data_IF_743697460295
#
_entry.id   IF_743697460295
#
_cell.length_a   1.000
_cell.length_b   1.000
_cell.length_c   1.000
_cell.angle_alpha   90.00
_cell.angle_beta   90.00
_cell.angle_gamma   90.00
#
_symmetry.space_group_name_H-M   'P 1'
#
loop_
_entity.id
_entity.type
_entity.pdbx_description
1 polymer ?
#
# COMPACT_ATOMS: atom_id res chain seq x y z
N UNK A 1 -19.30 -18.50 4.53
CA UNK A 1 -18.99 -17.59 3.65
C UNK A 1 -18.72 -18.33 1.93
N UNK A 2 -20.16 -18.18 1.12
CA UNK A 2 -20.43 -18.99 -0.16
C UNK A 2 -19.00 -19.23 -0.70
N UNK A 3 -18.27 -20.23 -1.81
CA UNK A 3 -17.06 -20.65 -1.98
C UNK A 3 -16.60 -19.32 -3.05
N UNK A 4 -17.77 -18.82 -3.92
CA UNK A 4 -17.25 -17.67 -5.20
C UNK A 4 -18.52 -16.57 -4.52
N UNK A 5 -18.01 -16.08 -3.28
CA UNK A 5 -18.23 -14.51 -2.98
C UNK A 5 -17.18 -13.33 -3.45
N UNK A 6 -17.78 -12.05 -3.04
CA UNK A 6 -16.91 -10.78 -3.69
C UNK A 6 -16.07 -11.09 -3.43
N UNK A 7 -15.44 -11.43 -1.90
CA UNK A 7 -14.12 -11.62 -1.73
C UNK A 7 -13.22 -12.78 -2.79
N UNK A 8 -13.92 -13.89 -2.97
CA UNK A 8 -12.62 -14.73 -3.52
C UNK A 8 -12.65 -14.04 -5.00
N UNK A 9 -13.64 -13.21 -5.89
CA UNK A 9 -13.76 -12.48 -6.94
C UNK A 9 -12.75 -11.95 -7.23
N UNK A 10 -12.64 -10.72 -6.50
CA UNK A 10 -11.37 -9.65 -6.14
C UNK A 10 -10.39 -10.25 -6.02
N UNK A 11 -9.82 -11.40 -4.96
CA UNK A 11 -8.65 -11.83 -4.80
C UNK A 11 -8.39 -12.29 -6.18
N UNK A 12 -9.32 -13.23 -6.81
CA UNK A 12 -9.18 -13.68 -8.04
C UNK A 12 -8.82 -12.41 -9.71
N UNK A 13 -8.96 -11.60 -9.34
CA UNK A 13 -8.89 -10.38 -10.50
C UNK A 13 -7.86 -10.25 -10.09
N UNK A 14 -7.06 -9.49 -8.71
CA UNK A 14 -6.02 -9.42 -8.25
C UNK A 14 -4.18 -10.64 -8.88
N UNK A 15 -4.67 -11.75 -8.25
CA UNK A 15 -4.37 -12.94 -8.90
C UNK A 15 -3.63 -12.49 -10.73
N UNK A 16 -5.03 -13.06 -11.30
CA UNK A 16 -4.48 -12.36 -12.44
C UNK A 16 -3.28 -11.10 -13.06
N UNK A 17 -4.14 -9.86 -12.51
CA UNK A 17 -3.49 -8.67 -12.49
C UNK A 17 -1.50 -8.86 -11.96
N UNK A 18 -1.73 -9.47 -11.26
CA UNK A 18 -0.30 -9.98 -10.36
C UNK A 18 0.38 -10.52 -11.68
N UNK A 19 -0.07 -11.65 -12.17
CA UNK A 19 0.62 -13.01 -13.24
C UNK A 19 0.51 -11.38 -14.66
N UNK A 20 0.08 -10.93 -14.82
CA UNK A 20 0.33 -10.09 -15.96
C UNK A 20 1.22 -9.59 -15.89
N UNK A 21 1.36 -8.31 -14.70
CA UNK A 21 2.47 -7.22 -14.19
C UNK A 21 3.83 -8.28 -14.68
N UNK A 22 3.73 -9.76 -13.81
CA UNK A 22 5.10 -10.10 -13.96
C UNK A 22 5.47 -10.48 -15.42
N UNK A 23 4.69 -10.11 -16.23
CA UNK A 23 4.75 -10.81 -17.62
C UNK A 23 4.54 -11.86 -18.40
N UNK A 24 3.26 -12.28 -17.39
CA UNK A 24 2.20 -13.68 -17.99
C UNK A 24 3.11 -14.82 -17.58
N UNK A 25 1.98 -16.09 -17.32
CA UNK A 25 1.99 -17.18 -17.25
C UNK A 25 3.10 -17.93 -17.24
N UNK A 26 4.28 -17.86 -17.96
CA UNK A 26 5.80 -18.73 -17.86
C UNK A 26 6.79 -18.02 -16.73
N UNK A 27 6.64 -16.28 -17.21
CA UNK A 27 7.32 -15.79 -16.20
C UNK A 27 6.69 -16.22 -14.70
N UNK A 28 5.89 -15.28 -14.59
CA UNK A 28 5.33 -15.55 -13.19
C UNK A 28 5.68 -17.28 -12.37
N UNK A 29 5.48 -18.20 -13.59
CA UNK A 29 5.56 -19.70 -13.07
C UNK A 29 7.24 -19.64 -12.70
N UNK A 30 8.20 -19.57 -13.40
CA UNK A 30 9.63 -19.22 -12.98
C UNK A 30 9.97 -18.53 -11.75
N UNK A 31 9.22 -17.20 -11.56
CA UNK A 31 9.42 -16.49 -10.19
C UNK A 31 9.02 -17.13 -9.20
N UNK A 32 7.60 -17.90 -8.98
CA UNK A 32 6.83 -18.42 -8.22
C UNK A 32 7.47 -19.98 -7.90
N UNK A 33 8.12 -20.94 -8.40
CA UNK A 33 8.63 -21.63 -8.39
C UNK A 33 7.70 -22.71 -8.89
N UNK A 34 6.69 -22.78 -9.34
CA UNK A 34 5.51 -23.02 -9.38
C UNK A 34 5.10 -23.61 -11.23
N UNK A 35 4.67 -24.90 -11.40
CA UNK A 35 4.46 -24.86 -12.81
C UNK A 35 3.27 -23.68 -13.37
N UNK A 36 3.41 -23.60 -15.01
CA UNK A 36 2.23 -22.76 -16.00
C UNK A 36 1.20 -23.20 -15.53
N UNK A 37 0.74 -24.47 -15.77
CA UNK A 37 -0.76 -25.30 -15.23
C UNK A 37 -1.12 -24.75 -13.84
N UNK A 38 0.09 -24.76 -12.71
CA UNK A 38 -0.50 -24.30 -11.34
C UNK A 38 -0.88 -22.81 -11.47
N UNK A 39 -0.13 -22.01 -11.92
CA UNK A 39 -0.14 -20.23 -12.29
C UNK A 39 -1.26 -20.10 -13.08
N UNK A 40 -1.27 -20.76 -14.48
CA UNK A 40 -3.07 -20.82 -14.90
C UNK A 40 -3.65 -20.52 -14.12
N UNK A 41 -4.02 -21.77 -13.11
CA UNK A 41 -5.76 -22.18 -12.54
C UNK A 41 -5.35 -21.11 -11.51
N UNK A 42 -4.50 -20.24 -10.68
CA UNK A 42 -4.41 -19.47 -9.66
C UNK A 42 -5.24 -18.23 -10.30
N UNK A 43 -4.94 -17.47 -11.65
CA UNK A 43 -5.05 -16.63 -12.06
C UNK A 43 -6.58 -16.77 -13.24
N UNK A 44 -7.01 -18.29 -13.01
CA UNK A 44 -8.55 -18.64 -14.13
C UNK A 44 -9.58 -17.95 -13.32
N UNK A 45 -10.74 -17.73 -13.20
CA UNK A 45 -11.76 -17.02 -12.31
C UNK A 45 -12.57 -18.47 -12.15
N UNK A 46 -12.53 -19.59 -13.51
CA UNK A 46 -13.23 -20.71 -13.20
C UNK A 46 -12.07 -21.79 -11.85
N UNK A 47 -11.42 -21.23 -11.63
CA UNK A 47 -10.70 -22.65 -10.78
C UNK A 47 -10.32 -21.63 -9.07
N UNK A 48 -10.58 -22.78 -8.43
CA UNK A 48 -10.84 -22.22 -7.03
C UNK A 48 -9.16 -21.97 -6.12
N UNK A 49 -8.22 -22.27 -7.12
CA UNK A 49 -6.78 -22.37 -6.63
C UNK A 49 -6.90 -20.89 -6.52
N UNK A 50 -5.91 -20.47 -5.47
CA UNK A 50 -5.09 -19.32 -5.29
C UNK A 50 -3.92 -19.17 -4.97
N UNK A 51 -3.44 -18.28 -5.07
CA UNK A 51 -1.49 -18.30 -4.90
C UNK A 51 -1.20 -18.24 -3.40
N UNK A 52 -0.30 -19.03 -3.18
CA UNK A 52 0.03 -19.48 -1.43
C UNK A 52 0.52 -17.96 -1.14
N UNK A 53 1.23 -17.67 0.00
CA UNK A 53 1.31 -17.07 0.26
C UNK A 53 2.89 -16.59 0.15
N UNK A 54 3.42 -17.64 0.57
CA UNK A 54 4.83 -17.81 -0.69
C UNK A 54 5.32 -17.24 -1.92
N UNK A 55 4.10 -17.72 -2.87
CA UNK A 55 4.39 -17.35 -4.05
C UNK A 55 3.96 -16.27 -4.74
N UNK A 56 2.94 -15.12 -4.09
CA UNK A 56 2.40 -14.25 -3.82
C UNK A 56 3.42 -13.56 -3.76
N UNK A 57 3.71 -13.37 -2.32
CA UNK A 57 5.25 -12.62 -2.18
C UNK A 57 6.57 -12.08 -3.00
N UNK A 58 6.50 -13.62 -3.66
CA UNK A 58 7.82 -13.74 -4.70
C UNK A 58 7.42 -12.86 -6.02
N UNK A 59 6.10 -13.04 -6.62
CA UNK A 59 5.86 -11.90 -7.36
C UNK A 59 5.83 -10.85 -7.22
N UNK A 60 4.69 -10.58 -5.81
CA UNK A 60 4.87 -8.47 -5.48
C UNK A 60 6.54 -7.92 -5.62
N UNK A 61 7.16 -9.04 -4.92
CA UNK A 61 8.75 -8.63 -4.92
C UNK A 61 9.35 -8.41 -6.27
N UNK A 62 8.83 -9.17 -7.35
CA UNK A 62 9.44 -9.06 -8.52
C UNK A 62 9.08 -7.21 -9.19
N UNK A 63 7.46 -7.10 -8.82
CA UNK A 63 7.41 -5.73 -9.31
C UNK A 63 7.55 -4.96 -8.21
N UNK A 64 7.92 -5.39 -7.33
CA UNK A 64 8.35 -4.04 -5.68
C UNK A 64 7.13 -3.87 -5.66
N UNK A 65 5.57 -3.97 -5.93
CA UNK A 65 4.45 -3.52 -5.24
C UNK A 65 3.74 -4.62 -4.97
N UNK A 66 2.64 -4.55 -3.47
CA UNK A 66 1.54 -5.69 -3.00
C UNK A 66 0.47 -5.39 -3.93
N UNK A 67 0.04 -6.10 -4.98
CA UNK A 67 -0.86 -6.53 -5.58
C UNK A 67 -2.24 -7.41 -4.62
N UNK A 68 -2.43 -8.26 -4.93
CA UNK A 68 -2.98 -9.16 -3.96
C UNK A 68 -2.85 -8.87 -2.67
N UNK A 69 -2.18 -8.76 -2.03
CA UNK A 69 -1.93 -8.43 -0.47
C UNK A 69 -2.52 -7.46 0.07
N UNK A 70 -2.57 -6.09 -0.97
CA UNK A 70 -2.99 -4.72 -1.02
C UNK A 70 -4.73 -5.50 -0.68
N UNK A 71 -4.97 -6.33 -1.73
CA UNK A 71 -6.52 -6.56 -2.18
C UNK A 71 -6.77 -7.01 -0.55
N UNK A 72 -6.39 -7.88 -0.04
CA UNK A 72 -6.36 -8.42 1.10
C UNK A 72 -6.96 -7.92 2.01
N UNK A 73 -6.02 -7.36 2.23
CA UNK A 73 -5.81 -5.83 3.24
C UNK A 73 -7.17 -4.62 3.42
N UNK A 74 -7.54 -4.30 2.10
CA UNK A 74 -8.49 -3.69 1.69
C UNK A 74 -9.81 -4.39 2.22
N UNK A 75 -10.19 -5.97 1.97
CA UNK A 75 -11.40 -6.53 1.94
C UNK A 75 -11.44 -6.76 3.79
N UNK A 76 -9.94 -6.75 4.08
CA UNK A 76 -10.57 -6.27 5.76
C UNK A 76 -10.51 -5.08 6.74
N UNK A 77 -10.94 -4.02 5.46
CA UNK A 77 -11.51 -2.77 5.86
C UNK A 77 -9.90 -1.84 6.25
N UNK A 78 -9.02 -2.45 5.88
CA UNK A 78 -7.48 -1.58 6.39
C UNK A 78 -7.02 -1.25 5.14
N UNK A 79 -6.25 -0.14 5.07
CA UNK A 79 -5.75 0.46 3.97
C UNK A 79 -3.69 -0.19 3.97
N UNK A 80 -3.31 -0.39 2.87
CA UNK A 80 -2.04 -0.53 2.82
C UNK A 80 -1.30 0.98 2.10
N UNK A 81 -0.34 1.86 3.16
CA UNK A 81 0.55 2.65 2.62
C UNK A 81 1.94 1.99 2.58
N UNK A 82 2.53 2.36 1.51
CA UNK A 82 3.79 2.04 1.71
C UNK A 82 4.54 3.67 2.57
N UNK A 83 5.14 2.98 3.37
CA UNK A 83 6.32 3.99 3.96
C UNK A 83 7.74 3.06 3.53
N UNK A 84 8.83 4.54 3.52
CA UNK A 84 9.86 4.14 3.19
C UNK A 84 10.33 3.60 4.62
N UNK A 85 11.41 2.74 4.73
CA UNK A 85 11.56 2.21 5.13
C UNK A 85 13.05 3.17 5.20
N UNK A 86 13.56 3.96 5.71
CA UNK A 86 14.85 4.41 5.65
C UNK A 86 15.15 4.02 6.71
N UNK A 87 16.97 4.13 6.26
CA UNK A 87 17.93 3.47 6.89
C UNK A 87 17.76 4.80 8.86
N UNK A 88 18.00 3.96 9.77
CA UNK A 88 17.77 4.87 10.68
C UNK A 88 19.42 5.65 11.21
N UNK A 89 19.73 6.86 10.86
CA UNK A 89 20.71 7.80 10.91
C UNK A 89 20.30 9.56 11.26
N UNK A 90 19.63 9.92 10.21
CA UNK A 90 19.24 11.14 10.17
C UNK A 90 18.06 12.02 10.37
N UNK A 91 16.79 11.46 10.83
CA UNK A 91 15.37 11.67 10.75
C UNK A 91 14.93 11.38 12.48
N UNK A 92 15.91 12.03 13.27
CA UNK A 92 15.74 11.37 14.78
C UNK A 92 15.07 12.90 15.27
N UNK A 93 14.99 13.91 14.76
CA UNK A 93 14.69 15.08 15.26
C UNK A 93 13.61 15.71 14.55
N UNK A 94 12.52 15.30 16.23
CA UNK A 94 11.28 15.47 16.40
C UNK A 94 10.74 17.06 15.43
N UNK A 95 12.11 17.81 15.29
CA UNK A 95 11.28 19.28 14.65
C UNK A 95 11.03 18.93 13.26
N UNK A 96 12.46 18.22 12.53
CA UNK A 96 12.39 17.78 11.07
C UNK A 96 10.61 17.16 11.02
N UNK A 97 10.46 16.35 11.72
CA UNK A 97 9.12 15.19 11.26
C UNK A 97 7.91 16.59 11.44
N UNK A 98 8.09 17.17 12.66
CA UNK A 98 7.03 17.77 12.61
C UNK A 98 6.55 19.60 11.55
N UNK A 99 7.58 19.66 11.64
CA UNK A 99 7.54 20.72 10.55
C UNK A 99 7.52 20.17 8.91
N UNK A 100 7.50 18.78 8.45
CA UNK A 100 6.92 18.18 7.25
C UNK A 100 5.82 18.15 7.54
N UNK A 101 4.89 17.52 9.13
CA UNK A 101 3.83 17.51 8.80
C UNK A 101 2.65 18.93 8.51
N UNK A 102 3.34 19.55 8.78
CA UNK A 102 2.76 20.98 9.21
C UNK A 102 2.85 21.91 7.48
N UNK A 103 3.99 21.25 7.16
CA UNK A 103 3.97 21.57 5.65
C UNK A 103 2.78 21.14 4.27
N UNK A 104 3.08 19.72 4.41
CA UNK A 104 1.78 19.00 3.75
C UNK A 104 0.79 19.15 4.60
N UNK A 105 0.30 19.76 5.51
CA UNK A 105 -1.01 19.79 6.04
C UNK A 105 -1.19 21.27 5.77
N UNK A 106 -0.37 22.46 5.29
CA UNK A 106 -0.54 23.40 4.45
C UNK A 106 -0.51 23.59 2.75
N UNK A 107 -0.22 22.48 2.25
CA UNK A 107 -0.48 21.75 0.70
C UNK A 107 -2.06 21.34 0.63
N UNK A 108 -2.10 20.17 1.50
CA UNK A 108 -3.89 19.88 1.57
C UNK A 108 -4.93 21.03 1.81
N UNK A 109 -4.38 22.36 2.54
CA UNK A 109 -5.27 23.53 3.12
C UNK A 109 -5.34 23.84 1.28
N UNK A 110 -4.13 24.32 0.84
CA UNK A 110 -4.59 24.92 -0.17
C UNK A 110 -4.58 24.34 -1.16
N UNK A 111 -4.58 22.98 -1.78
CA UNK A 111 -5.31 22.63 -2.46
C UNK A 111 -7.07 22.22 -2.32
N UNK A 112 -7.73 22.35 -1.04
CA UNK A 112 -9.12 22.51 -0.78
C UNK A 112 -8.99 24.00 -1.22
N UNK A 113 -8.95 24.60 -0.45
CA UNK A 113 -9.38 26.08 -0.67
C UNK A 113 -9.25 26.40 -2.41
N UNK A 114 -7.75 26.19 -3.28
CA UNK A 114 -7.90 26.35 -4.93
C UNK A 114 -9.78 25.54 -5.42
N UNK A 115 -9.61 24.60 -4.81
CA UNK A 115 -10.82 23.24 -5.32
C UNK A 115 -11.94 24.13 -5.18
N UNK A 116 -12.55 24.87 -3.93
CA UNK A 116 -13.30 25.51 -3.46
C UNK A 116 -13.53 27.14 -4.36
N UNK A 117 -12.80 27.34 -5.23
CA UNK A 117 -12.19 28.74 -5.79
C UNK A 117 -14.26 29.09 -6.90
N UNK A 118 -14.44 28.36 -7.18
CA UNK A 118 -15.54 28.35 -8.20
C UNK A 118 -17.09 28.59 -7.25
N UNK A 119 -17.00 28.25 -6.45
CA UNK A 119 -17.92 27.65 -5.57
C UNK A 119 -18.18 26.13 -5.47
N UNK A 120 -17.30 26.03 -6.18
CA UNK A 120 -18.42 23.92 -6.07
C UNK A 120 -17.17 23.08 -5.59
N UNK A 121 -16.90 22.05 -5.58
CA UNK A 121 -16.42 21.31 -5.11
C UNK A 121 -16.15 19.65 -6.08
N UNK A 122 -15.68 20.00 -7.17
CA UNK A 122 -15.65 18.83 -8.04
C UNK A 122 -15.13 17.63 -7.92
N UNK A 123 -15.45 15.86 -8.65
CA UNK A 123 -14.68 15.24 -8.45
C UNK A 123 -13.27 15.47 -8.51
N UNK A 124 -12.91 16.06 -9.38
CA UNK A 124 -11.52 16.48 -9.82
C UNK A 124 -10.44 17.05 -8.47
N UNK A 125 -11.26 17.81 -7.89
CA UNK A 125 -10.60 18.53 -6.73
C UNK A 125 -10.45 17.62 -5.57
N UNK A 126 -11.70 16.92 -5.35
CA UNK A 126 -11.24 15.76 -4.55
C UNK A 126 -10.26 14.41 -4.86
N UNK A 127 -10.20 14.17 -5.85
CA UNK A 127 -8.63 13.87 -6.39
C UNK A 127 -7.48 14.57 -6.31
N UNK A 128 -7.69 15.74 -6.49
CA UNK A 128 -6.22 16.91 -6.13
C UNK A 128 -6.61 16.65 -4.60
N UNK A 129 -7.02 16.98 -3.71
CA UNK A 129 -6.99 16.70 -1.87
C UNK A 129 -6.83 14.87 -1.71
N UNK A 130 -7.18 14.00 -2.14
CA UNK A 130 -7.02 12.92 -1.79
C UNK A 130 -5.32 12.70 -1.97
N UNK A 131 -4.85 12.96 -3.21
CA UNK A 131 -3.44 13.01 -3.30
C UNK A 131 -2.61 13.43 -2.29
N UNK A 132 -2.70 14.70 -1.92
CA UNK A 132 -2.53 15.98 -0.77
C UNK A 132 -2.67 14.99 0.44
N UNK A 133 -4.23 14.55 0.91
CA UNK A 133 -4.16 14.70 1.64
C UNK A 133 -3.19 12.83 2.42
N UNK A 134 -2.97 11.86 1.00
CA UNK A 134 -2.17 10.51 1.03
C UNK A 134 -0.67 11.04 1.44
N UNK A 135 -0.04 12.03 0.71
CA UNK A 135 1.25 12.64 1.36
C UNK A 135 1.63 13.05 2.33
N UNK A 136 0.67 13.96 3.28
CA UNK A 136 0.30 14.31 4.66
C UNK A 136 0.20 12.94 5.57
N UNK A 137 -0.78 11.72 5.44
CA UNK A 137 -0.43 10.60 5.96
C UNK A 137 0.99 9.98 5.79
N UNK A 138 1.04 10.07 4.95
CA UNK A 138 2.82 9.59 4.86
C UNK A 138 3.87 10.10 5.44
N UNK A 139 3.91 11.49 5.76
CA UNK A 139 4.43 12.59 6.61
C UNK A 139 3.79 12.18 8.21
N UNK A 140 2.89 11.94 8.88
CA UNK A 140 2.60 11.22 9.82
C UNK A 140 3.01 10.20 10.24
N UNK A 141 3.07 9.36 9.69
CA UNK A 141 3.68 7.64 9.66
C UNK A 141 5.04 7.37 10.00
N UNK A 142 5.69 8.86 9.03
CA UNK A 142 7.47 9.05 8.96
C UNK A 142 7.09 9.51 10.44
N UNK A 143 7.03 10.36 10.94
CA UNK A 143 7.16 11.36 12.78
C UNK A 143 6.56 9.69 13.51
N UNK A 144 5.59 9.30 13.55
CA UNK A 144 5.21 7.35 14.24
C UNK A 144 6.36 6.91 14.36
N UNK A 145 7.29 6.38 13.30
CA UNK A 145 8.04 5.44 13.32
C UNK A 145 9.22 6.16 14.53
N UNK A 146 9.49 7.57 13.85
CA UNK A 146 10.71 7.85 14.39
C UNK A 146 10.99 8.34 15.72
N UNK A 147 9.77 8.56 16.17
CA UNK A 147 9.17 8.79 17.37
C UNK A 147 9.23 7.41 18.25
N UNK A 148 8.93 6.65 17.85
CA UNK A 148 8.75 4.98 18.57
C UNK A 148 10.35 4.72 18.36
N UNK A 149 11.20 4.68 17.03
CA UNK A 149 13.02 4.84 17.43
C UNK A 149 13.21 5.84 18.69
N UNK A 150 12.70 6.70 18.31
CA UNK A 150 13.54 7.30 20.14
C UNK A 150 13.15 6.76 21.12
N UNK A 151 12.19 6.21 21.17
CA UNK A 151 11.33 5.62 22.82
C UNK A 151 12.25 3.97 22.85
N UNK A 152 12.61 4.00 21.99
CA UNK A 152 13.25 2.66 21.85
C UNK A 152 14.80 2.59 22.20
N UNK A 153 15.18 4.13 21.80
CA UNK A 153 16.70 4.34 22.49
C UNK A 153 17.19 4.86 24.26
N UNK A 154 15.79 5.31 24.32
CA UNK A 154 15.81 5.65 25.90
C UNK A 154 14.88 4.69 26.44
N UNK A 155 16.07 3.61 26.92
CA UNK A 155 15.54 2.72 28.36
C UNK A 155 14.60 2.94 29.42
N UNK A 156 13.76 2.24 30.07
CA UNK A 156 13.02 2.81 30.91
C UNK A 156 13.82 4.27 31.57
N UNK A 157 12.91 5.18 31.37
CA UNK A 157 13.15 6.42 32.76
C UNK A 157 13.32 6.01 33.71
N UNK A 158 14.41 5.93 34.74
CA UNK A 158 13.98 5.97 36.05
C UNK A 158 13.22 6.35 36.84
N UNK A 159 12.32 6.09 37.46
CA UNK A 159 11.54 7.21 38.57
C UNK A 159 12.62 7.32 39.58
#
# INVERSE_FOLDING_TARGET
MNKRDAWFFRVKAANRDLVEMCGGIARAAEIAELSSAQIGRCANIESDDLLSARAKAKLEADIGRPVVTRVEIELLGWSAHQVALAPAADESCPHRAISRISAEMGDVMSAYIEGCRDGRFSPADAAIVAKELSDLAKAVEAGRLSSAALCARGGPADD
#
